data_IF_809557726939
#
_entry.id   IF_809557726939
#
_cell.length_a   1.000
_cell.length_b   1.000
_cell.length_c   1.000
_cell.angle_alpha   90.00
_cell.angle_beta   90.00
_cell.angle_gamma   90.00
#
_symmetry.space_group_name_H-M   'P 1'
#
loop_
_entity.id
_entity.type
_entity.pdbx_description
1 polymer ?
#
# COMPACT_ATOMS: atom_id res chain seq x y z
N UNK A 1 -40.03 -27.66 4.00
CA UNK A 1 -40.42 -26.85 2.95
C UNK A 1 -39.57 -25.23 3.05
N UNK A 2 -40.08 -24.67 4.16
CA UNK A 2 -39.27 -23.16 4.21
C UNK A 2 -37.75 -23.44 4.96
N UNK A 3 -37.74 -24.07 5.18
CA UNK A 3 -36.19 -23.85 6.07
C UNK A 3 -35.22 -24.47 5.18
N UNK A 4 -35.01 -25.34 4.11
CA UNK A 4 -34.47 -25.78 3.37
C UNK A 4 -34.34 -24.37 1.88
N UNK A 5 -35.18 -23.60 1.83
CA UNK A 5 -35.11 -22.71 1.06
C UNK A 5 -34.86 -21.23 1.70
N UNK A 6 -34.84 -21.10 3.07
CA UNK A 6 -33.91 -20.26 3.88
C UNK A 6 -32.29 -19.96 3.93
N UNK A 7 -32.15 -21.52 4.35
CA UNK A 7 -30.48 -22.24 4.08
C UNK A 7 -30.15 -21.68 2.41
N UNK A 8 -30.56 -22.12 1.70
CA UNK A 8 -30.54 -21.68 0.34
C UNK A 8 -30.12 -20.65 0.15
N UNK A 9 -31.04 -19.70 0.36
CA UNK A 9 -31.04 -18.15 0.55
C UNK A 9 -29.50 -17.82 1.36
N UNK A 10 -29.63 -18.17 2.53
CA UNK A 10 -28.47 -17.82 3.27
C UNK A 10 -26.82 -18.01 2.52
N UNK A 11 -27.24 -18.89 1.94
CA UNK A 11 -26.33 -19.37 1.57
C UNK A 11 -25.52 -18.68 0.06
N UNK A 12 -26.86 -18.29 -0.72
CA UNK A 12 -26.43 -17.53 -1.61
C UNK A 12 -26.26 -15.86 -1.14
N UNK A 13 -26.39 -15.38 -0.10
CA UNK A 13 -26.40 -14.21 0.38
C UNK A 13 -24.67 -14.30 0.73
N UNK A 14 -24.37 -15.13 1.40
CA UNK A 14 -23.10 -15.54 1.93
C UNK A 14 -21.91 -14.93 0.86
N UNK A 15 -22.09 -16.64 0.16
CA UNK A 15 -21.23 -16.55 -1.11
C UNK A 15 -21.47 -15.27 -2.39
N UNK A 16 -22.64 -14.73 -2.54
CA UNK A 16 -22.88 -13.52 -3.21
C UNK A 16 -21.58 -12.23 -2.66
N UNK A 17 -21.60 -12.57 -1.22
CA UNK A 17 -20.93 -11.35 -0.21
C UNK A 17 -19.70 -11.68 -0.52
N UNK A 18 -18.62 -13.33 -0.60
CA UNK A 18 -17.45 -13.43 -0.68
C UNK A 18 -17.30 -12.97 -2.09
N UNK A 19 -17.78 -13.15 -3.05
CA UNK A 19 -17.58 -12.40 -4.33
C UNK A 19 -17.24 -11.15 -4.68
N UNK A 20 -18.47 -10.46 -3.75
CA UNK A 20 -18.21 -9.15 -3.54
C UNK A 20 -16.59 -8.60 -3.32
N UNK A 21 -16.00 -8.97 -1.75
CA UNK A 21 -14.88 -9.35 -1.13
C UNK A 21 -13.81 -9.11 -2.23
N UNK A 22 -13.58 -10.70 -3.30
CA UNK A 22 -12.97 -10.73 -3.97
C UNK A 22 -12.89 -9.92 -5.23
N UNK A 23 -13.74 -9.06 -5.25
CA UNK A 23 -14.17 -8.79 -6.80
C UNK A 23 -13.61 -7.04 -6.46
N UNK A 24 -14.02 -6.42 -5.03
CA UNK A 24 -13.40 -5.56 -4.63
C UNK A 24 -11.75 -5.61 -4.36
N UNK A 25 -11.14 -6.20 -4.39
CA UNK A 25 -9.44 -6.82 -4.11
C UNK A 25 -9.05 -6.24 -5.57
N UNK A 26 -9.91 -7.08 -6.38
CA UNK A 26 -8.93 -6.72 -7.71
C UNK A 26 -9.47 -5.33 -8.52
N UNK A 27 -10.72 -5.14 -8.29
CA UNK A 27 -11.31 -3.62 -8.57
C UNK A 27 -10.28 -2.55 -7.86
N UNK A 28 -9.86 -2.87 -6.15
CA UNK A 28 -9.26 -1.85 -5.80
C UNK A 28 -7.77 -1.62 -6.15
N UNK A 29 -7.24 -3.36 -6.81
CA UNK A 29 -5.80 -3.26 -7.41
C UNK A 29 -6.12 -2.42 -8.91
N UNK A 30 -6.42 -3.14 -9.58
CA UNK A 30 -7.22 -2.14 -10.91
C UNK A 30 -6.97 -0.78 -11.00
N UNK A 31 -7.92 -0.20 -10.04
CA UNK A 31 -7.84 1.14 -9.90
C UNK A 31 -6.33 2.34 -9.40
N UNK A 32 -5.52 1.16 -8.55
CA UNK A 32 -4.13 1.58 -8.28
C UNK A 32 -3.55 1.75 -9.15
N UNK A 33 -3.57 0.11 -9.78
CA UNK A 33 -2.41 0.03 -11.16
C UNK A 33 -3.14 1.18 -12.34
N UNK A 34 -4.34 1.90 -12.63
CA UNK A 34 -5.17 2.75 -13.29
C UNK A 34 -4.70 4.25 -13.47
N UNK A 35 -4.34 4.46 -11.87
CA UNK A 35 -3.56 5.59 -11.24
C UNK A 35 -2.61 6.39 -12.24
N UNK A 36 -2.68 7.70 -12.63
CA UNK A 36 -1.76 8.36 -13.61
C UNK A 36 -0.30 8.14 -13.05
N UNK A 37 -0.33 8.19 -11.71
CA UNK A 37 1.00 8.23 -11.16
C UNK A 37 1.77 7.32 -11.14
N UNK A 38 1.26 5.57 -10.90
CA UNK A 38 1.62 4.34 -11.50
C UNK A 38 2.01 4.18 -12.55
N UNK A 39 1.34 5.11 -14.00
CA UNK A 39 1.58 5.44 -15.51
C UNK A 39 2.99 6.04 -15.33
N UNK A 40 2.77 6.92 -14.59
CA UNK A 40 4.13 7.58 -14.59
C UNK A 40 5.23 6.96 -14.43
N UNK A 41 5.40 5.90 -13.15
CA UNK A 41 6.62 5.19 -13.02
C UNK A 41 7.28 4.21 -14.19
N UNK A 42 6.30 3.88 -15.23
CA UNK A 42 7.06 3.36 -16.06
C UNK A 42 7.64 4.11 -17.38
N UNK A 43 7.41 5.55 -17.32
CA UNK A 43 8.68 6.65 -17.95
C UNK A 43 9.90 6.53 -16.98
N UNK A 44 9.56 6.39 -15.46
CA UNK A 44 10.55 6.82 -14.87
C UNK A 44 11.52 5.21 -14.95
N UNK A 45 10.77 3.91 -14.72
CA UNK A 45 11.52 2.70 -14.96
C UNK A 45 12.26 2.45 -16.53
N UNK A 46 11.28 3.27 -17.29
CA UNK A 46 12.53 3.34 -18.83
C UNK A 46 13.61 4.63 -18.63
N UNK A 47 13.10 5.57 -18.25
CA UNK A 47 14.56 6.49 -17.30
C UNK A 47 15.97 5.85 -16.60
N UNK A 48 15.40 4.99 -15.89
CA UNK A 48 16.35 4.51 -15.06
C UNK A 48 17.28 2.92 -15.54
N UNK A 49 16.23 2.37 -16.61
CA UNK A 49 16.72 1.03 -17.13
C UNK A 49 18.04 1.67 -18.35
N UNK A 50 17.36 3.11 -18.90
CA UNK A 50 18.57 3.96 -19.73
C UNK A 50 19.61 3.76 -19.44
N UNK A 51 19.23 4.67 -18.25
CA UNK A 51 20.36 5.94 -17.65
C UNK A 51 21.42 4.54 -16.91
N UNK A 52 21.04 3.67 -16.54
CA UNK A 52 22.01 2.20 -15.68
C UNK A 52 22.64 1.36 -16.29
N UNK A 53 22.09 1.50 -18.01
CA UNK A 53 22.14 0.29 -18.72
C UNK A 53 21.89 -0.82 -18.66
N UNK A 54 20.73 -1.34 -17.45
CA UNK A 54 20.17 -2.31 -17.16
C UNK A 54 18.69 -2.99 -17.55
N UNK A 55 18.43 -4.16 -17.45
CA UNK A 55 16.77 -4.19 -18.23
C UNK A 55 15.80 -3.55 -17.79
N UNK A 56 14.79 -3.04 -18.11
CA UNK A 56 13.51 -2.96 -17.58
C UNK A 56 12.96 -3.55 -16.72
N UNK A 57 12.90 -5.18 -16.47
CA UNK A 57 12.58 -5.73 -15.03
C UNK A 57 13.78 -5.31 -13.87
N UNK A 58 15.06 -5.29 -13.90
CA UNK A 58 16.15 -4.94 -12.97
C UNK A 58 15.15 -3.77 -12.04
N UNK A 59 15.36 -2.51 -13.51
CA UNK A 59 14.97 -1.31 -12.88
C UNK A 59 13.76 -0.82 -12.61
N UNK A 60 13.17 -1.90 -12.43
CA UNK A 60 11.44 -1.93 -11.84
C UNK A 60 11.59 -2.45 -10.43
N UNK A 61 12.41 -3.40 -10.41
CA UNK A 61 12.30 -3.76 -8.99
C UNK A 61 13.25 -2.71 -8.80
N UNK A 62 14.45 -1.58 -8.89
CA UNK A 62 15.17 -1.23 -7.96
C UNK A 62 14.21 0.34 -7.68
N UNK A 63 13.61 0.53 -8.51
CA UNK A 63 12.57 1.62 -8.12
C UNK A 63 11.65 1.50 -7.33
N UNK A 64 11.04 0.57 -7.33
CA UNK A 64 9.82 -0.48 -6.12
C UNK A 64 11.02 -0.61 -4.67
N UNK A 65 12.05 -1.12 -4.36
CA UNK A 65 12.84 -0.99 -3.81
C UNK A 65 13.10 0.17 -2.88
N UNK A 66 13.74 1.24 -3.71
CA UNK A 66 14.13 2.39 -3.66
C UNK A 66 12.63 3.38 -2.41
N UNK A 67 11.61 3.09 -2.98
CA UNK A 67 10.52 4.18 -2.84
C UNK A 67 9.67 2.90 -1.56
N UNK A 68 10.26 1.94 -1.42
CA UNK A 68 9.72 1.16 0.10
C UNK A 68 10.95 1.71 1.27
N UNK A 69 11.73 1.92 0.69
CA UNK A 69 13.26 2.34 1.85
C UNK A 69 13.02 3.69 2.27
N UNK A 70 12.69 4.59 0.90
CA UNK A 70 12.26 6.02 1.38
C UNK A 70 11.18 5.86 2.24
N UNK A 71 9.87 5.09 2.13
CA UNK A 71 8.85 4.97 3.06
C UNK A 71 9.16 4.58 4.78
N UNK A 72 10.07 3.51 4.46
CA UNK A 72 10.82 3.04 5.89
C UNK A 72 11.60 4.33 6.29
N UNK A 73 12.30 4.84 5.95
CA UNK A 73 13.63 5.91 6.61
C UNK A 73 12.61 6.62 7.17
N UNK A 74 11.60 7.44 6.47
CA UNK A 74 10.78 8.57 6.57
C UNK A 74 10.08 8.41 7.99
N UNK A 75 9.61 7.25 7.97
CA UNK A 75 8.73 6.86 9.10
C UNK A 75 9.34 6.68 10.02
N UNK A 76 10.61 6.26 10.10
CA UNK A 76 11.82 6.52 10.92
C UNK A 76 12.09 7.31 11.96
N UNK A 77 12.38 8.10 11.02
CA UNK A 77 12.78 9.73 11.01
C UNK A 77 11.70 10.62 11.66
N UNK A 78 10.36 10.41 11.09
CA UNK A 78 9.38 10.86 11.83
C UNK A 78 8.99 10.55 13.52
N UNK A 79 9.38 9.14 13.90
CA UNK A 79 8.99 8.82 14.84
C UNK A 79 10.58 9.30 16.12
N UNK A 80 11.50 9.21 15.47
CA UNK A 80 12.56 9.40 16.03
C UNK A 80 12.35 11.01 16.74
N UNK A 81 12.16 11.73 15.57
CA UNK A 81 11.81 13.46 15.94
C UNK A 81 10.44 13.41 16.71
N UNK A 82 9.33 12.39 16.79
CA UNK A 82 8.39 12.62 17.81
C UNK A 82 8.77 12.46 19.21
N UNK A 83 9.32 11.13 19.28
CA UNK A 83 10.25 11.00 20.32
C UNK A 83 11.37 11.59 20.86
N UNK A 84 11.63 12.88 20.07
CA UNK A 84 12.73 14.02 20.65
C UNK A 84 12.30 14.74 21.21
N UNK A 85 10.75 15.18 20.41
CA UNK A 85 9.72 16.16 21.16
C UNK A 85 9.13 16.06 22.49
N UNK A 86 8.46 14.65 22.31
CA UNK A 86 7.81 14.29 23.61
C UNK A 86 8.95 14.03 24.87
N UNK A 87 9.91 13.61 24.72
CA UNK A 87 11.56 13.79 25.70
C UNK A 87 11.59 14.86 26.17
N UNK A 88 11.42 16.22 25.09
CA UNK A 88 11.88 17.82 25.59
C UNK A 88 10.52 17.58 26.40
N UNK A 89 9.37 17.52 26.22
CA UNK A 89 7.80 18.28 26.64
C UNK A 89 7.96 17.32 28.33
N UNK A 90 8.82 16.36 28.06
CA UNK A 90 8.31 15.41 29.25
C UNK A 90 9.77 16.36 30.48
N UNK A 91 10.79 16.88 29.97
CA UNK A 91 11.89 16.89 30.87
C UNK A 91 11.80 18.74 31.35
N UNK A 92 10.82 19.15 30.36
CA UNK A 92 10.08 20.56 30.62
C UNK A 92 9.23 20.81 32.05
N UNK A 93 8.33 19.49 32.06
CA UNK A 93 7.22 19.11 32.65
C UNK A 93 7.40 18.97 33.99
N UNK A 94 8.95 18.43 34.42
CA UNK A 94 9.66 17.88 35.67
C UNK A 94 10.39 19.18 36.08
N UNK A 95 10.39 20.35 35.49
CA UNK A 95 11.18 21.42 35.93
C UNK A 95 10.60 21.91 36.29
N UNK A 96 9.21 22.00 36.69
CA UNK A 96 8.07 23.48 36.90
C UNK A 96 7.51 22.39 38.14
#
# INVERSE_FOLDING_TARGET
MEQEFVQLLNTAIIKSKEKRIDSSFEERLSQVCNKPAIKALSYAIEFLADSQKISRDQAAVELVESVRELDLVWNDYVMLEGLGKLKAFLKDSIKH
#
